data_IF_681384771280
#
_entry.id   IF_681384771280
#
_cell.length_a   1.000
_cell.length_b   1.000
_cell.length_c   1.000
_cell.angle_alpha   90.00
_cell.angle_beta   90.00
_cell.angle_gamma   90.00
#
_symmetry.space_group_name_H-M   'P 1'
#
loop_
_entity.id
_entity.type
_entity.pdbx_description
1 polymer ?
#
# COMPACT_ATOMS: atom_id res chain seq x y z
N UNK A 1 21.42 -32.87 65.18
CA UNK A 1 20.46 -33.16 65.17
C UNK A 1 19.32 -32.82 63.54
N UNK A 2 20.41 -32.62 62.15
CA UNK A 2 19.05 -32.16 61.70
C UNK A 2 18.09 -32.91 60.87
N UNK A 3 16.80 -32.52 60.94
CA UNK A 3 15.86 -33.35 60.38
C UNK A 3 15.90 -33.30 58.94
N UNK A 4 16.35 -33.47 58.32
CA UNK A 4 15.60 -33.56 56.48
C UNK A 4 14.76 -34.34 56.24
N UNK A 5 13.34 -33.55 55.91
CA UNK A 5 12.40 -34.02 55.44
C UNK A 5 12.51 -34.02 54.14
N UNK A 6 11.97 -35.26 53.23
CA UNK A 6 12.13 -35.47 51.81
C UNK A 6 11.13 -34.33 51.73
N UNK A 7 11.09 -33.71 50.18
CA UNK A 7 9.96 -33.04 49.80
C UNK A 7 8.82 -34.35 49.24
N UNK A 8 7.42 -34.42 49.23
CA UNK A 8 6.78 -35.53 48.51
C UNK A 8 6.63 -34.86 47.14
N UNK A 9 6.86 -35.98 46.20
CA UNK A 9 6.58 -35.61 44.76
C UNK A 9 4.93 -35.18 44.51
N UNK A 10 4.95 -33.87 44.05
CA UNK A 10 3.72 -33.51 43.52
C UNK A 10 3.15 -34.55 42.48
N UNK A 11 1.87 -34.81 43.35
CA UNK A 11 1.15 -36.15 42.57
C UNK A 11 0.93 -35.65 41.44
N UNK A 12 0.56 -36.81 40.39
CA UNK A 12 0.04 -36.62 38.73
C UNK A 12 -1.41 -35.95 39.18
N UNK A 13 -2.34 -36.43 40.37
CA UNK A 13 -3.17 -35.56 40.21
C UNK A 13 -2.92 -33.97 40.35
N UNK A 14 -1.94 -33.23 40.78
CA UNK A 14 -1.74 -31.93 41.22
C UNK A 14 -1.33 -31.50 39.99
N UNK A 15 -0.64 -32.38 39.13
CA UNK A 15 0.14 -31.98 38.10
C UNK A 15 -1.04 -31.70 37.06
N UNK A 16 -1.65 -32.27 36.43
CA UNK A 16 -3.07 -32.82 36.02
C UNK A 16 -3.84 -31.04 36.16
N UNK A 17 -4.42 -31.09 37.29
CA UNK A 17 -5.26 -29.65 37.94
C UNK A 17 -4.38 -28.89 37.46
N UNK A 18 -2.86 -28.54 37.50
CA UNK A 18 -2.32 -27.61 37.20
C UNK A 18 -2.55 -27.20 35.99
N UNK A 19 -2.12 -28.23 34.84
CA UNK A 19 -2.22 -27.97 33.47
C UNK A 19 -3.77 -27.65 32.74
N UNK A 20 -4.83 -28.19 33.84
CA UNK A 20 -5.61 -27.95 32.97
C UNK A 20 -6.52 -26.29 33.87
N UNK A 21 -6.07 -26.27 35.02
CA UNK A 21 -5.83 -24.68 35.22
C UNK A 21 -5.13 -23.29 34.34
N UNK A 22 -3.92 -24.33 34.01
CA UNK A 22 -3.20 -23.13 32.72
C UNK A 22 -3.97 -23.06 31.32
N UNK A 23 -4.43 -24.21 30.79
CA UNK A 23 -5.16 -24.70 29.88
C UNK A 23 -6.62 -23.46 30.01
N UNK A 24 -7.08 -23.35 31.26
CA UNK A 24 -8.37 -22.98 31.48
C UNK A 24 -8.04 -21.26 31.32
N UNK A 25 -6.77 -20.57 31.89
CA UNK A 25 -6.94 -19.43 32.40
C UNK A 25 -5.87 -19.23 30.62
N UNK A 26 -5.51 -20.15 29.97
CA UNK A 26 -4.86 -19.72 28.49
C UNK A 26 -6.24 -19.80 27.62
N UNK A 27 -7.72 -20.29 27.68
CA UNK A 27 -9.01 -20.24 27.59
C UNK A 27 -9.55 -19.10 27.83
N UNK A 28 -9.52 -18.34 28.82
CA UNK A 28 -9.96 -17.24 29.29
C UNK A 28 -9.04 -16.02 29.36
N UNK A 29 -7.62 -16.07 28.84
CA UNK A 29 -7.21 -14.86 28.42
C UNK A 29 -7.98 -14.20 27.03
N UNK A 30 -8.29 -15.44 26.74
CA UNK A 30 -8.93 -14.82 25.06
C UNK A 30 -9.91 -13.86 24.57
N UNK A 31 -9.77 -12.53 25.69
CA UNK A 31 -11.28 -11.70 25.82
C UNK A 31 -10.22 -10.24 26.16
N UNK A 32 -9.18 -10.45 25.39
CA UNK A 32 -8.40 -8.56 26.07
C UNK A 32 -8.36 -7.88 24.71
N UNK A 33 -8.40 -8.31 23.79
CA UNK A 33 -9.08 -7.65 22.14
C UNK A 33 -10.40 -7.20 22.27
N UNK A 34 -10.96 -5.86 22.06
CA UNK A 34 -12.09 -5.46 22.81
C UNK A 34 -12.73 -6.09 21.67
N UNK A 35 -14.39 -6.57 21.77
CA UNK A 35 -14.81 -7.35 20.64
C UNK A 35 -15.28 -6.40 20.43
N UNK A 36 -14.48 -6.56 18.61
CA UNK A 36 -14.89 -6.03 17.30
C UNK A 36 -16.67 -5.54 16.88
N UNK A 37 -16.67 -4.35 16.79
CA UNK A 37 -17.99 -3.87 16.08
C UNK A 37 -17.97 -3.95 14.72
N UNK A 38 -18.35 -5.07 13.92
CA UNK A 38 -18.47 -5.06 12.56
C UNK A 38 -19.64 -3.96 11.87
N UNK A 39 -18.97 -3.40 11.22
CA UNK A 39 -20.40 -2.24 10.11
C UNK A 39 -21.38 -3.23 9.81
N UNK A 40 -22.52 -2.68 10.23
CA UNK A 40 -23.67 -3.79 9.29
C UNK A 40 -23.65 -3.65 7.67
N UNK A 41 -23.92 -4.75 6.50
CA UNK A 41 -24.06 -4.52 5.54
C UNK A 41 -24.65 -3.46 4.80
N UNK A 42 -25.87 -3.14 5.43
CA UNK A 42 -26.91 -1.64 4.94
C UNK A 42 -25.75 -0.08 5.05
N UNK A 43 -25.18 -0.55 6.02
CA UNK A 43 -24.50 1.09 6.21
C UNK A 43 -23.20 1.34 5.61
N UNK A 44 -22.74 -0.05 5.09
CA UNK A 44 -21.28 -0.17 4.52
C UNK A 44 -21.09 0.99 3.36
N UNK A 45 -21.68 1.20 2.34
CA UNK A 45 -21.40 2.58 1.99
C UNK A 45 -22.06 3.78 2.05
N UNK A 46 -22.66 3.76 3.48
CA UNK A 46 -22.14 5.04 4.02
C UNK A 46 -21.73 5.70 5.02
N UNK A 47 -20.86 4.54 5.53
CA UNK A 47 -20.29 4.66 6.76
C UNK A 47 -18.39 5.91 5.96
N UNK A 48 -18.34 7.03 7.31
CA UNK A 48 -17.33 7.58 7.01
C UNK A 48 -16.29 7.12 7.95
N UNK A 49 -15.09 7.49 7.77
CA UNK A 49 -14.26 7.50 9.05
C UNK A 49 -14.44 8.78 9.71
N UNK A 50 -14.55 7.78 11.18
CA UNK A 50 -15.23 9.27 12.22
C UNK A 50 -14.00 10.59 12.39
N UNK A 51 -15.11 11.65 12.47
CA UNK A 51 -14.47 12.97 11.79
C UNK A 51 -13.46 13.60 10.86
N UNK A 52 -13.93 12.63 9.60
CA UNK A 52 -12.99 12.87 8.41
C UNK A 52 -14.01 13.15 7.49
N UNK A 53 -14.04 14.34 6.21
CA UNK A 53 -15.24 14.21 5.46
C UNK A 53 -14.01 13.68 3.83
N UNK A 54 -14.45 13.29 3.04
CA UNK A 54 -14.31 13.07 1.79
C UNK A 54 -12.52 12.43 1.85
N UNK A 55 -12.34 11.74 2.59
CA UNK A 55 -10.75 11.06 2.80
C UNK A 55 -10.70 9.68 2.05
N UNK A 56 -11.51 9.34 1.49
CA UNK A 56 -11.42 7.54 1.06
C UNK A 56 -13.20 7.61 -0.15
N UNK A 57 -12.80 6.69 -0.91
CA UNK A 57 -13.88 6.34 -1.60
C UNK A 57 -13.58 4.84 -2.61
N UNK A 58 -14.86 3.66 -2.98
CA UNK A 58 -14.49 2.72 -3.11
C UNK A 58 -13.57 2.84 -4.40
N UNK A 59 -12.90 2.06 -4.97
CA UNK A 59 -11.62 1.71 -5.97
C UNK A 59 -12.07 1.38 -7.36
N UNK A 60 -13.27 0.73 -6.81
CA UNK A 60 -13.71 -0.50 -7.99
C UNK A 60 -15.57 0.13 -8.59
N UNK A 61 -15.91 1.79 -8.46
CA UNK A 61 -16.88 1.89 -9.45
C UNK A 61 -17.04 3.46 -9.65
N UNK A 62 -17.02 4.02 -10.57
CA UNK A 62 -17.61 5.94 -10.19
C UNK A 62 -18.92 5.86 -9.61
N UNK A 63 -18.51 6.87 -8.73
CA UNK A 63 -19.40 7.32 -7.74
C UNK A 63 -19.28 9.20 -7.61
N UNK A 64 -20.84 9.66 -6.83
CA UNK A 64 -20.26 11.04 -6.67
C UNK A 64 -18.97 11.22 -5.89
N UNK A 65 -19.16 10.62 -5.12
CA UNK A 65 -17.96 10.94 -3.77
C UNK A 65 -16.13 11.11 -4.96
N UNK A 66 -16.08 10.02 -5.87
CA UNK A 66 -14.76 10.33 -6.34
C UNK A 66 -15.00 11.70 -7.46
N UNK A 67 -15.57 11.27 -8.04
CA UNK A 67 -16.29 12.96 -8.89
C UNK A 67 -16.04 14.12 -8.11
N UNK A 68 -16.61 14.49 -6.94
CA UNK A 68 -16.35 15.37 -6.70
C UNK A 68 -14.83 15.76 -6.25
N UNK A 69 -13.97 14.43 -5.74
CA UNK A 69 -12.73 14.76 -5.30
C UNK A 69 -11.78 14.96 -6.50
N UNK A 70 -12.36 14.65 -7.38
CA UNK A 70 -11.34 15.03 -9.04
C UNK A 70 -11.63 16.52 -9.80
N UNK A 71 -13.06 16.82 -8.88
CA UNK A 71 -13.55 18.36 -9.51
C UNK A 71 -13.09 19.24 -8.62
N UNK A 72 -12.82 18.89 -7.23
CA UNK A 72 -12.08 19.49 -6.61
C UNK A 72 -10.32 20.04 -6.56
N UNK A 73 -10.25 18.80 -6.85
CA UNK A 73 -8.88 18.68 -7.67
C UNK A 73 -8.10 19.66 -8.59
N UNK A 74 -9.13 19.76 -10.03
CA UNK A 74 -8.88 20.30 -11.15
C UNK A 74 -9.01 22.05 -10.64
N UNK A 75 -10.22 22.34 -9.55
CA UNK A 75 -10.59 23.40 -9.31
C UNK A 75 -9.21 24.08 -8.30
N UNK A 76 -8.13 23.06 -7.60
CA UNK A 76 -7.36 23.45 -7.06
C UNK A 76 -6.16 23.90 -7.67
N UNK A 77 -6.30 22.76 -9.41
CA UNK A 77 -5.33 23.55 -10.23
C UNK A 77 -4.86 24.62 -10.75
N UNK A 78 -6.35 24.91 -11.08
CA UNK A 78 -6.61 26.43 -11.88
C UNK A 78 -6.23 27.36 -11.00
N UNK A 79 -6.64 27.20 -9.37
CA UNK A 79 -6.79 27.87 -8.68
C UNK A 79 -4.76 28.41 -8.15
N UNK A 80 -3.88 27.27 -8.57
CA UNK A 80 -2.74 27.13 -7.80
C UNK A 80 -2.26 28.38 -9.38
N UNK A 81 -2.53 27.60 -10.72
CA UNK A 81 -2.17 28.61 -11.75
C UNK A 81 -1.77 29.83 -12.10
N UNK A 82 -3.35 29.90 -11.61
CA UNK A 82 -3.81 31.73 -11.38
C UNK A 82 -2.77 32.30 -10.42
N UNK A 83 -2.53 31.89 -9.14
CA UNK A 83 -1.59 32.05 -7.88
C UNK A 83 0.20 31.90 -8.86
N UNK A 84 0.37 31.81 -10.02
CA UNK A 84 1.89 31.26 -10.73
C UNK A 84 2.14 30.18 -10.31
N UNK A 85 1.63 29.65 -9.56
CA UNK A 85 1.96 28.02 -9.08
C UNK A 85 1.43 27.06 -9.98
N UNK A 86 2.83 26.29 -10.52
CA UNK A 86 2.21 25.02 -11.27
C UNK A 86 1.62 25.20 -12.38
N UNK A 87 1.39 26.22 -13.37
CA UNK A 87 1.08 27.02 -14.78
C UNK A 87 1.21 25.96 -15.46
N UNK A 88 2.10 24.99 -15.84
CA UNK A 88 1.93 23.40 -16.75
C UNK A 88 1.12 22.62 -16.35
N UNK A 89 0.82 22.69 -15.22
CA UNK A 89 -0.27 21.50 -14.32
C UNK A 89 -1.82 21.82 -15.16
N UNK A 90 -1.71 22.88 -15.91
CA UNK A 90 -3.33 23.79 -16.86
C UNK A 90 -2.95 23.15 -18.00
N UNK A 91 -1.35 22.48 -18.47
CA UNK A 91 -1.47 21.86 -20.06
C UNK A 91 -0.78 20.46 -20.00
N UNK A 92 -0.39 19.81 -18.95
CA UNK A 92 0.43 18.48 -18.95
C UNK A 92 0.09 17.74 -17.60
N UNK A 93 -0.04 16.85 -17.45
CA UNK A 93 -0.55 16.07 -16.15
C UNK A 93 0.15 14.63 -16.05
N UNK A 94 1.10 14.44 -15.43
CA UNK A 94 1.92 13.25 -15.24
C UNK A 94 1.21 12.67 -13.86
N UNK A 95 1.10 11.44 -13.81
CA UNK A 95 0.53 10.18 -13.62
C UNK A 95 1.74 9.13 -13.28
N UNK A 96 1.46 8.45 -11.69
CA UNK A 96 2.36 7.36 -11.30
C UNK A 96 1.31 6.72 -10.86
N UNK A 97 1.70 4.80 -11.06
CA UNK A 97 1.26 4.16 -10.41
C UNK A 97 2.16 2.84 -9.58
N UNK A 98 2.44 3.22 -8.68
CA UNK A 98 3.51 1.58 -8.11
C UNK A 98 2.85 0.83 -7.27
N UNK A 99 3.27 -0.26 -8.36
CA UNK A 99 2.85 -1.59 -7.79
C UNK A 99 2.95 -2.25 -5.99
N UNK A 100 2.16 -2.69 -5.24
CA UNK A 100 2.88 -4.28 -4.19
C UNK A 100 4.08 -4.76 -4.86
N UNK A 101 4.73 -5.56 -3.66
CA UNK A 101 6.29 -6.59 -4.25
C UNK A 101 6.91 -6.95 -3.08
N UNK A 102 6.33 -7.11 -2.04
CA UNK A 102 7.07 -6.82 -0.77
C UNK A 102 8.53 -6.12 -1.14
N UNK A 103 9.81 -7.18 -0.78
CA UNK A 103 11.13 -6.65 -0.92
C UNK A 103 11.62 -6.11 -2.53
N UNK A 104 10.42 -6.42 -3.30
CA UNK A 104 10.70 -5.92 -4.52
C UNK A 104 10.65 -4.40 -5.10
N UNK A 105 9.89 -3.64 -3.79
CA UNK A 105 10.05 -2.50 -4.35
C UNK A 105 10.92 -1.63 -3.86
N UNK A 106 12.08 -2.25 -3.68
CA UNK A 106 14.03 -1.53 -3.88
C UNK A 106 13.97 -1.36 -5.71
N UNK A 107 13.56 -1.95 -6.19
CA UNK A 107 13.41 -1.76 -7.56
C UNK A 107 12.98 -0.17 -7.95
N UNK A 108 11.43 0.28 -7.82
CA UNK A 108 10.87 0.91 -7.52
C UNK A 108 11.71 2.20 -6.93
N UNK A 109 11.84 2.14 -5.91
CA UNK A 109 13.25 2.93 -5.07
C UNK A 109 14.24 3.46 -5.81
N UNK A 110 15.12 2.38 -6.55
CA UNK A 110 16.19 2.48 -7.40
C UNK A 110 15.76 3.72 -8.59
N UNK A 111 14.73 2.87 -9.32
CA UNK A 111 14.20 3.42 -10.44
C UNK A 111 13.74 5.07 -10.52
N UNK A 112 13.40 5.37 -9.31
CA UNK A 112 12.68 7.22 -9.14
C UNK A 112 13.87 7.15 -8.90
N UNK A 113 15.21 6.96 -7.55
CA UNK A 113 16.53 8.04 -7.59
C UNK A 113 17.20 8.12 -9.20
N UNK A 114 17.07 6.65 -9.86
CA UNK A 114 18.21 7.03 -11.29
C UNK A 114 17.01 7.86 -12.02
N UNK A 115 15.60 7.83 -12.15
CA UNK A 115 14.98 9.09 -12.76
C UNK A 115 15.21 10.61 -12.37
N UNK A 116 15.33 10.75 -11.51
CA UNK A 116 15.58 11.79 -10.97
C UNK A 116 17.18 12.66 -11.28
N UNK A 117 17.79 11.72 -10.93
CA UNK A 117 19.36 11.73 -11.70
C UNK A 117 19.65 11.90 -13.00
N UNK A 118 18.85 11.80 -13.93
CA UNK A 118 18.50 11.96 -15.40
C UNK A 118 18.72 13.27 -15.99
N UNK A 119 17.54 13.86 -14.57
CA UNK A 119 16.94 14.97 -14.98
C UNK A 119 15.15 15.10 -15.92
N UNK A 120 15.23 14.20 -15.90
CA UNK A 120 13.84 13.89 -16.83
C UNK A 120 12.51 13.46 -16.01
N UNK A 121 12.50 13.11 -14.61
CA UNK A 121 11.46 12.97 -13.53
C UNK A 121 10.56 13.99 -13.53
N UNK A 122 9.28 13.98 -14.08
CA UNK A 122 8.14 14.99 -13.70
C UNK A 122 8.04 15.32 -12.37
N UNK A 123 7.29 15.86 -12.40
CA UNK A 123 6.63 16.46 -11.06
C UNK A 123 5.02 16.03 -10.70
N UNK A 124 4.56 14.47 -10.60
CA UNK A 124 3.32 13.81 -11.10
C UNK A 124 2.69 14.96 -9.73
N UNK A 125 1.31 14.71 -10.98
CA UNK A 125 -0.06 15.41 -10.73
C UNK A 125 -0.74 14.39 -9.70
N UNK A 126 -0.58 13.29 -10.02
CA UNK A 126 -1.35 11.94 -8.96
C UNK A 126 -0.03 10.68 -8.88
N UNK A 127 0.08 10.36 -7.49
CA UNK A 127 0.83 8.98 -7.31
C UNK A 127 0.21 8.41 -6.53
N UNK A 128 -0.37 7.46 -7.15
CA UNK A 128 -0.83 5.91 -6.56
C UNK A 128 0.12 4.55 -5.49
N UNK A 129 0.28 4.32 -4.45
CA UNK A 129 0.60 2.66 -4.48
C UNK A 129 -0.01 2.12 -3.18
N UNK A 130 0.25 0.45 -4.04
CA UNK A 130 -0.49 -0.71 -3.11
C UNK A 130 0.67 -1.31 -2.29
N UNK A 131 0.13 -1.92 -0.96
CA UNK A 131 0.88 -2.62 -0.50
C UNK A 131 2.90 -1.86 -0.22
N UNK A 132 3.87 -2.48 -0.51
CA UNK A 132 5.13 -2.08 -0.68
C UNK A 132 5.22 -0.51 -1.50
N UNK A 133 4.76 -0.40 -2.62
CA UNK A 133 4.42 0.93 -3.37
C UNK A 133 3.23 1.99 -2.49
N UNK A 134 2.58 1.78 -1.89
CA UNK A 134 2.33 2.63 -0.24
C UNK A 134 3.33 3.12 0.30
N UNK A 135 4.44 2.39 0.59
CA UNK A 135 5.54 3.32 1.80
C UNK A 135 6.59 3.71 0.99
N UNK A 136 6.36 3.83 -0.66
CA UNK A 136 7.15 4.49 -1.68
C UNK A 136 6.97 5.95 -1.81
N UNK A 137 5.40 5.42 -2.21
CA UNK A 137 4.85 6.49 -3.00
C UNK A 137 4.43 7.98 -2.31
N UNK A 138 4.96 8.17 -0.80
CA UNK A 138 4.71 9.04 -0.30
C UNK A 138 6.02 10.38 -0.97
N UNK A 139 7.27 9.25 -0.69
CA UNK A 139 8.25 10.15 -0.65
C UNK A 139 8.89 10.49 -2.59
N UNK A 140 8.26 9.63 -3.16
CA UNK A 140 7.82 9.97 -4.56
C UNK A 140 7.39 10.98 -5.05
N UNK A 141 6.35 11.18 -4.08
CA UNK A 141 5.34 12.31 -4.43
C UNK A 141 5.58 13.52 -4.10
N UNK A 142 7.06 13.60 -3.13
CA UNK A 142 7.52 14.80 -2.71
C UNK A 142 8.37 14.97 -3.81
N UNK A 143 8.97 14.29 -4.38
CA UNK A 143 10.27 14.74 -5.52
C UNK A 143 11.53 14.40 -5.00
N UNK A 144 12.43 14.75 -5.51
CA UNK A 144 14.11 14.52 -5.97
C UNK A 144 14.25 14.75 -4.11
N UNK A 145 14.13 15.59 -3.59
CA UNK A 145 14.56 16.05 -2.37
C UNK A 145 14.60 14.69 -1.55
N UNK A 146 13.59 13.77 -1.63
CA UNK A 146 13.04 12.72 -0.71
C UNK A 146 14.14 11.29 -1.41
N UNK A 147 14.87 11.01 -2.53
CA UNK A 147 15.17 10.08 -2.89
C UNK A 147 16.18 9.64 -2.07
N UNK A 148 16.92 10.10 -1.23
CA UNK A 148 17.76 9.67 -0.15
C UNK A 148 16.85 8.92 0.90
N UNK A 149 15.83 9.73 1.24
CA UNK A 149 14.60 8.95 2.00
C UNK A 149 14.21 7.48 1.74
N UNK A 150 13.87 7.62 0.33
CA UNK A 150 13.55 6.46 -0.35
C UNK A 150 14.34 5.45 -0.62
N UNK A 151 15.34 5.73 -0.65
CA UNK A 151 16.58 4.54 -0.77
C UNK A 151 17.14 4.20 0.56
N UNK A 152 17.17 5.04 1.62
CA UNK A 152 17.15 4.08 3.23
C UNK A 152 16.31 3.23 2.99
N UNK A 153 15.38 3.69 3.20
CA UNK A 153 13.81 2.94 3.58
C UNK A 153 13.80 1.38 2.45
N UNK A 154 14.02 1.76 1.64
CA UNK A 154 14.48 0.22 0.72
C UNK A 154 15.84 -0.39 1.03
N UNK A 155 16.70 -0.32 1.54
CA UNK A 155 17.82 -0.61 1.57
C UNK A 155 18.87 -1.48 3.03
N UNK A 156 18.05 -0.13 3.79
CA UNK A 156 18.50 -0.19 5.41
C UNK A 156 17.77 -1.29 6.47
N UNK A 157 16.79 -1.81 5.87
CA UNK A 157 16.12 -2.34 6.74
C UNK A 157 15.73 -3.80 6.24
N UNK A 158 15.99 -4.84 7.64
CA UNK A 158 15.31 -6.34 6.59
C UNK A 158 14.61 -7.11 7.65
N UNK A 159 14.49 -7.94 7.10
CA UNK A 159 13.62 -9.18 8.08
C UNK A 159 13.31 -8.83 9.80
N UNK A 160 14.37 -8.86 10.54
CA UNK A 160 14.20 -8.70 11.79
C UNK A 160 13.62 -7.46 12.18
N UNK A 161 13.92 -6.55 11.64
CA UNK A 161 13.83 -4.82 11.49
C UNK A 161 11.68 -4.70 11.73
N UNK A 162 11.66 -5.38 10.67
CA UNK A 162 10.41 -5.34 9.81
C UNK A 162 9.10 -6.04 10.50
N UNK A 163 10.00 -7.48 11.40
CA UNK A 163 8.61 -8.39 12.14
C UNK A 163 9.04 -8.82 13.21
N UNK A 164 8.18 -8.96 14.02
CA UNK A 164 8.60 -10.56 14.82
C UNK A 164 7.79 -11.36 14.91
N UNK A 165 7.87 -12.81 14.21
CA UNK A 165 6.83 -13.81 14.50
C UNK A 165 6.52 -14.23 16.06
N UNK A 166 5.01 -14.62 16.14
CA UNK A 166 4.40 -14.74 16.79
C UNK A 166 4.34 -15.99 17.47
N UNK A 167 5.23 -17.26 16.85
CA UNK A 167 5.42 -18.52 17.24
C UNK A 167 3.85 -19.33 17.04
N UNK A 168 3.80 -19.98 18.32
CA UNK A 168 2.38 -20.85 17.98
C UNK A 168 1.48 -20.07 18.40
N UNK A 169 0.99 -18.78 18.97
CA UNK A 169 0.54 -18.00 19.22
C UNK A 169 -0.09 -17.27 18.01
N UNK A 170 0.99 -17.21 17.32
CA UNK A 170 0.13 -16.53 15.60
C UNK A 170 -1.11 -17.45 15.11
N UNK A 171 -1.06 -18.87 15.61
CA UNK A 171 -2.33 -19.67 15.16
C UNK A 171 -3.61 -19.28 15.82
N UNK A 172 -3.71 -18.67 17.35
CA UNK A 172 -4.79 -18.25 17.90
C UNK A 172 -5.19 -17.00 17.73
N UNK A 173 -4.46 -16.20 17.05
CA UNK A 173 -4.60 -14.89 16.54
C UNK A 173 -4.70 -14.36 15.55
N UNK A 174 -4.94 -13.46 14.56
CA UNK A 174 -5.20 -12.60 13.71
C UNK A 174 -3.80 -13.15 12.66
N UNK A 175 -3.00 -13.17 12.91
CA UNK A 175 -1.73 -13.34 12.27
C UNK A 175 -0.62 -13.69 12.78
N UNK A 176 0.15 -14.31 11.84
CA UNK A 176 1.57 -14.86 12.17
C UNK A 176 2.40 -14.40 12.40
N UNK A 177 2.74 -13.31 12.19
CA UNK A 177 3.62 -11.95 12.65
C UNK A 177 3.43 -10.72 13.19
N UNK A 178 3.92 -10.22 14.19
CA UNK A 178 3.53 -9.22 14.78
C UNK A 178 4.56 -7.75 13.70
N UNK A 179 3.74 -6.53 13.25
CA UNK A 179 3.80 -5.64 12.37
C UNK A 179 4.71 -4.29 13.11
N UNK A 180 4.56 -4.04 14.78
CA UNK A 180 4.60 -3.33 15.16
C UNK A 180 6.24 -2.33 15.04
N UNK A 181 7.04 -3.53 15.10
CA UNK A 181 8.62 -3.10 14.33
C UNK A 181 8.68 -2.36 13.27
N UNK A 182 7.66 -2.70 12.29
CA UNK A 182 7.48 -1.87 11.04
C UNK A 182 6.57 -0.63 11.12
N UNK A 183 5.76 -0.78 12.25
CA UNK A 183 4.69 0.47 12.81
C UNK A 183 5.79 1.79 13.28
N UNK A 184 6.75 1.39 13.84
CA UNK A 184 7.49 1.97 14.32
C UNK A 184 8.63 2.85 13.33
N UNK A 185 9.10 2.36 12.42
CA UNK A 185 10.00 2.55 11.61
C UNK A 185 9.03 3.40 10.47
N UNK A 186 7.94 3.21 10.31
CA UNK A 186 7.02 3.90 8.80
C UNK A 186 7.20 4.97 10.42
N UNK A 187 6.47 5.10 11.40
CA UNK A 187 6.01 6.43 12.09
C UNK A 187 7.05 7.74 12.52
N UNK A 188 8.50 6.34 12.06
CA UNK A 188 9.86 7.43 12.55
C UNK A 188 10.20 8.43 11.11
N UNK A 189 10.02 7.90 9.78
CA UNK A 189 9.49 8.55 8.74
C UNK A 189 8.66 9.51 8.62
N UNK A 190 7.46 8.84 8.72
CA UNK A 190 6.45 9.74 8.74
C UNK A 190 6.29 10.63 10.01
N UNK A 191 6.70 11.77 9.75
CA UNK A 191 7.32 12.69 10.69
C UNK A 191 5.88 13.89 10.45
N UNK A 192 5.85 14.51 11.15
CA UNK A 192 4.62 16.11 11.13
C UNK A 192 4.97 16.77 9.84
N UNK A 193 6.82 17.56 9.80
CA UNK A 193 6.77 17.98 8.65
C UNK A 193 6.72 17.21 7.04
N UNK A 194 6.78 15.98 7.24
CA UNK A 194 6.56 14.81 6.55
C UNK A 194 4.63 15.35 5.73
N UNK A 195 3.83 15.15 7.12
CA UNK A 195 2.38 15.24 6.93
C UNK A 195 2.09 16.97 6.35
N UNK A 196 2.47 17.63 6.81
CA UNK A 196 3.08 19.20 6.43
C UNK A 196 2.97 19.79 4.78
N UNK A 197 4.23 18.73 4.49
CA UNK A 197 4.72 19.01 2.96
C UNK A 197 3.70 18.19 2.07
N UNK A 198 3.14 16.93 2.43
CA UNK A 198 2.13 16.57 1.54
C UNK A 198 0.88 17.46 1.78
N UNK A 199 0.41 17.71 2.94
CA UNK A 199 -1.00 18.68 3.05
C UNK A 199 -0.71 19.99 1.94
N UNK A 200 0.53 20.40 1.99
CA UNK A 200 1.05 21.74 1.42
C UNK A 200 0.85 21.22 -0.39
N UNK A 201 0.99 20.05 -0.32
CA UNK A 201 0.75 19.30 -2.20
C UNK A 201 -0.59 19.95 -2.55
N UNK A 202 -1.33 19.06 -1.75
CA UNK A 202 -3.01 19.04 -1.58
C UNK A 202 -3.60 20.32 -2.64
N UNK A 203 -3.54 21.64 -1.75
CA UNK A 203 -4.05 23.53 -2.69
C UNK A 203 -2.89 23.19 -3.87
N UNK A 204 -2.26 22.77 -4.94
CA UNK A 204 -1.28 22.77 -5.80
C UNK A 204 -2.33 21.54 -6.79
N UNK A 205 -3.06 21.24 -6.36
CA UNK A 205 -3.93 20.10 -7.04
C UNK A 205 -3.40 18.50 -7.35
N UNK A 206 -2.34 18.53 -6.66
CA UNK A 206 -1.95 17.12 -6.65
C UNK A 206 -2.11 16.19 -5.77
N UNK A 207 -2.27 14.83 -5.72
CA UNK A 207 -2.97 13.74 -4.92
C UNK A 207 -1.84 12.51 -4.66
N UNK A 208 -2.05 12.17 -3.48
CA UNK A 208 -1.57 10.80 -3.16
C UNK A 208 -2.28 9.90 -2.47
N UNK A 209 -2.38 8.69 -3.74
CA UNK A 209 -3.48 7.56 -3.04
C UNK A 209 -2.78 6.39 -2.97
N UNK A 210 -3.52 6.13 -2.19
CA UNK A 210 -3.62 4.45 -1.47
C UNK A 210 -4.22 3.78 -1.35
N UNK A 211 -4.47 2.20 -1.73
CA UNK A 211 -5.20 1.47 -1.93
C UNK A 211 -5.42 0.66 -0.83
N UNK A 212 -6.08 0.03 -0.39
CA UNK A 212 -6.31 -1.09 0.62
C UNK A 212 -7.40 -2.29 0.10
N UNK A 213 -7.81 -3.31 0.76
CA UNK A 213 -8.94 -3.75 0.57
C UNK A 213 -9.41 -3.83 2.02
N UNK A 214 -11.31 -3.47 2.10
CA UNK A 214 -11.64 -3.66 2.92
C UNK A 214 -12.18 -5.29 2.98
N UNK A 215 -11.43 -6.30 3.87
CA UNK A 215 -11.89 -7.51 3.74
C UNK A 215 -13.27 -7.83 3.91
N UNK A 216 -14.08 -7.29 4.95
CA UNK A 216 -15.60 -7.92 4.94
C UNK A 216 -16.17 -7.24 3.33
N UNK A 217 -16.19 -6.10 2.90
CA UNK A 217 -16.84 -5.92 2.25
C UNK A 217 -16.38 -6.52 0.99
N UNK A 218 -14.83 -7.01 1.11
CA UNK A 218 -14.09 -7.55 -0.59
C UNK A 218 -14.39 -6.07 -1.58
N UNK A 219 -13.60 -5.17 -1.09
CA UNK A 219 -14.21 -4.30 -2.41
C UNK A 219 -12.53 -3.47 -1.77
N UNK A 220 -11.89 -3.16 -3.15
CA UNK A 220 -10.60 -1.81 -2.94
C UNK A 220 -11.16 -0.53 -2.30
N UNK A 221 -10.76 0.27 -1.01
CA UNK A 221 -10.96 1.25 -0.98
C UNK A 221 -9.36 2.15 -1.33
N UNK A 222 -9.56 3.35 -1.62
CA UNK A 222 -8.62 4.13 -1.98
C UNK A 222 -9.08 5.50 -0.66
N UNK A 223 -7.68 5.60 -0.67
CA UNK A 223 -7.36 6.73 0.45
C UNK A 223 -6.57 7.92 -0.03
N UNK A 224 -7.36 8.94 0.46
CA UNK A 224 -6.91 10.39 -0.02
C UNK A 224 -5.25 11.12 0.69
N UNK A 225 -4.48 10.30 0.92
CA UNK A 225 -3.58 10.87 1.65
C UNK A 225 -3.28 12.11 2.45
N UNK A 226 -3.40 13.14 0.79
CA UNK A 226 -3.29 14.37 0.78
C UNK A 226 -4.07 14.95 1.23
N UNK A 227 -5.61 14.76 1.21
CA UNK A 227 -6.31 14.96 2.20
C UNK A 227 -6.98 14.66 3.81
N UNK A 228 -6.22 13.60 4.04
CA UNK A 228 -5.75 13.19 5.52
C UNK A 228 -4.93 14.02 6.05
N UNK A 229 -3.86 14.10 5.32
CA UNK A 229 -2.85 15.42 5.68
C UNK A 229 -3.08 17.00 5.70
N UNK A 230 -4.01 16.76 4.92
CA UNK A 230 -4.75 18.46 5.17
C UNK A 230 -5.98 18.55 5.80
N UNK A 231 -6.04 17.80 6.53
CA UNK A 231 -7.58 17.92 7.45
C UNK A 231 -7.55 18.93 8.08
N UNK A 232 -6.45 18.72 9.02
CA UNK A 232 -5.93 19.77 10.37
C UNK A 232 -6.37 19.16 11.46
N UNK A 233 -6.70 18.15 11.21
CA UNK A 233 -6.45 16.73 12.88
C UNK A 233 -5.60 16.56 13.37
N UNK A 234 -5.86 16.63 14.76
CA UNK A 234 -4.37 15.98 15.51
C UNK A 234 -3.97 14.65 15.23
N UNK A 235 -4.94 13.72 15.14
CA UNK A 235 -4.75 12.67 14.33
C UNK A 235 -4.60 12.39 13.11
N UNK A 236 -4.27 12.92 12.07
CA UNK A 236 -4.13 12.89 10.96
C UNK A 236 -2.59 11.93 10.53
N UNK A 237 -2.06 12.22 11.59
CA UNK A 237 -0.52 11.25 11.12
C UNK A 237 -0.37 10.14 11.38
N UNK A 238 -1.54 9.69 12.80
CA UNK A 238 -1.83 8.48 13.00
C UNK A 238 -2.82 7.73 12.09
N UNK A 239 -3.96 8.57 11.40
CA UNK A 239 -4.56 7.46 10.27
C UNK A 239 -3.75 7.41 9.29
N UNK A 240 -2.99 8.69 8.91
CA UNK A 240 -2.11 8.18 7.52
C UNK A 240 -1.35 6.79 7.72
N UNK A 241 -0.44 6.72 8.52
CA UNK A 241 0.29 5.92 9.35
C UNK A 241 -0.53 4.31 9.08
N UNK A 242 -1.58 4.54 10.14
CA UNK A 242 -2.44 2.79 9.86
C UNK A 242 -3.11 2.96 8.45
N UNK A 243 -3.06 3.30 7.39
CA UNK A 243 -3.56 3.42 6.06
C UNK A 243 -2.35 3.33 5.54
N UNK A 244 -1.02 3.04 5.25
CA UNK A 244 0.22 3.08 5.42
C UNK A 244 -0.21 1.37 5.74
N UNK A 245 0.03 0.74 6.71
CA UNK A 245 0.01 -0.26 7.46
C UNK A 245 -0.78 -1.13 7.19
N UNK A 246 -1.74 -0.56 6.16
CA UNK A 246 -3.16 -1.63 6.22
C UNK A 246 -2.91 -1.71 4.70
N UNK A 247 -2.20 -0.87 4.01
CA UNK A 247 -1.98 -1.43 2.56
C UNK A 247 -0.89 -2.52 1.77
N UNK A 248 -0.22 -2.65 3.20
CA UNK A 248 0.71 -3.90 3.38
C UNK A 248 0.39 -4.57 4.44
N UNK A 249 -0.67 -5.45 4.86
CA UNK A 249 -1.20 -6.33 5.98
C UNK A 249 -1.62 -7.30 5.06
N UNK A 250 -0.55 -8.04 4.67
CA UNK A 250 -1.13 -9.57 3.93
C UNK A 250 -1.67 -10.09 4.43
N UNK A 251 -3.59 -10.58 4.25
CA UNK A 251 -3.69 -11.67 5.20
C UNK A 251 -3.09 -13.17 5.37
N UNK A 252 -3.13 -13.38 6.52
CA UNK A 252 -2.37 -14.52 7.48
C UNK A 252 -0.72 -14.09 7.76
N UNK A 253 -0.41 -13.00 7.07
CA UNK A 253 1.26 -12.50 7.40
C UNK A 253 1.17 -11.92 8.65
N UNK A 254 0.86 -10.54 8.30
CA UNK A 254 0.72 -9.55 9.13
C UNK A 254 -0.80 -9.31 9.62
N UNK A 255 -1.03 -8.48 10.51
CA UNK A 255 -2.67 -8.35 11.04
C UNK A 255 -3.61 -7.25 10.27
N UNK A 256 -4.71 -7.51 10.51
CA UNK A 256 -5.28 -6.55 9.96
C UNK A 256 -5.10 -4.93 10.33
N UNK A 257 -5.45 -4.04 9.79
CA UNK A 257 -5.77 -2.51 10.55
C UNK A 257 -7.29 -2.48 10.57
N UNK A 258 -7.54 -1.91 11.74
CA UNK A 258 -8.85 -1.94 12.45
C UNK A 258 -9.05 0.06 12.38
N UNK A 259 -9.93 -0.01 11.26
CA UNK A 259 -10.50 1.53 10.99
C UNK A 259 -11.85 2.12 11.50
N UNK A 260 -12.05 2.85 12.29
CA UNK A 260 -13.20 3.42 12.75
C UNK A 260 -13.98 4.29 11.98
N UNK A 261 -15.35 3.85 11.91
CA UNK A 261 -16.35 4.48 10.95
C UNK A 261 -17.18 4.63 11.48
N UNK A 262 -18.11 5.66 11.17
CA UNK A 262 -19.22 6.09 12.19
C UNK A 262 -20.47 6.04 10.87
N UNK A 263 -21.47 5.44 11.41
CA UNK A 263 -22.79 4.69 10.55
C UNK A 263 -23.30 5.72 10.18
N UNK A 264 -24.28 6.18 9.64
CA UNK A 264 -25.42 6.93 9.62
C UNK A 264 -26.64 6.62 10.73
N UNK A 265 -26.39 6.02 11.32
CA UNK A 265 -27.00 5.95 12.93
C UNK A 265 -26.23 6.74 14.01
N UNK A 266 -25.32 6.80 13.86
CA UNK A 266 -24.03 7.56 14.93
C UNK A 266 -23.50 7.04 15.38
N UNK A 267 -23.45 5.28 15.42
CA UNK A 267 -22.81 4.54 15.91
C UNK A 267 -21.54 4.04 15.28
N UNK A 268 -19.91 4.06 16.34
CA UNK A 268 -19.13 4.03 15.78
C UNK A 268 -18.60 2.08 15.69
N UNK A 269 -18.30 2.15 14.57
CA UNK A 269 -17.89 0.31 14.06
C UNK A 269 -16.50 0.24 13.84
N UNK A 270 -16.20 -0.51 13.43
CA UNK A 270 -14.67 -1.62 13.09
C UNK A 270 -14.75 -1.75 12.00
N UNK A 271 -14.23 -1.01 10.59
CA UNK A 271 -13.57 -2.04 9.51
C UNK A 271 -12.37 -2.83 9.36
N UNK A 272 -12.67 -3.68 9.30
CA UNK A 272 -10.80 -4.40 8.52
C UNK A 272 -10.30 -3.95 7.59
N UNK A 273 -9.49 -3.70 7.49
CA UNK A 273 -8.26 -3.45 6.11
C UNK A 273 -6.88 -4.29 6.10
N UNK A 274 -6.90 -4.68 4.96
CA UNK A 274 -5.41 -5.16 4.72
C UNK A 274 -5.12 -5.02 3.62
N UNK A 275 -4.14 -5.70 3.00
CA UNK A 275 -3.15 -5.28 1.52
C UNK A 275 -3.89 -5.13 0.66
N UNK A 276 -3.97 -3.86 -0.01
CA UNK A 276 -4.81 -3.76 -1.80
C UNK A 276 -4.20 -4.07 -2.78
N UNK A 277 -3.17 -5.10 -2.40
CA UNK A 277 -2.90 -6.03 -3.72
C UNK A 277 -3.64 -7.18 -3.61
N UNK A 278 -4.70 -7.50 -2.45
CA UNK A 278 -5.83 -8.47 -2.59
C UNK A 278 -7.14 -8.36 -3.40
N UNK A 279 -7.06 -6.93 -3.66
CA UNK A 279 -8.15 -6.35 -5.14
C UNK A 279 -7.29 -5.84 -5.82
N UNK A 280 -6.43 -5.22 -6.21
CA UNK A 280 -5.87 -4.78 -7.22
C UNK A 280 -4.27 -4.31 -6.72
N UNK A 281 -3.00 -4.84 -7.72
CA UNK A 281 -1.57 -4.53 -7.35
C UNK A 281 -1.48 -3.04 -8.22
N UNK A 282 -2.30 -2.51 -8.94
CA UNK A 282 -1.83 -1.44 -9.22
C UNK A 282 -3.09 -0.51 -9.53
N UNK A 283 -3.58 0.61 -9.75
CA UNK A 283 -4.78 1.26 -9.61
C UNK A 283 -4.61 2.73 -10.01
N UNK A 284 -5.62 4.05 -10.52
CA UNK A 284 -5.29 5.50 -10.70
C UNK A 284 -6.32 5.26 -10.81
N UNK A 285 -7.83 5.31 -11.15
CA UNK A 285 -8.80 5.62 -10.39
C UNK A 285 -9.81 4.09 -10.88
N UNK A 286 -11.36 4.14 -10.74
CA UNK A 286 -12.06 3.49 -11.45
C UNK A 286 -12.25 3.86 -12.65
N UNK A 287 -12.40 2.07 -13.88
CA UNK A 287 -12.23 2.04 -15.04
C UNK A 287 -13.56 2.93 -15.49
N UNK A 288 -14.57 3.18 -15.28
CA UNK A 288 -15.29 3.99 -15.56
C UNK A 288 -15.54 4.95 -15.76
N UNK A 289 -14.21 5.82 -14.59
CA UNK A 289 -14.47 7.27 -14.94
C UNK A 289 -13.71 8.00 -16.29
N UNK A 290 -14.59 9.17 -16.62
CA UNK A 290 -14.13 9.54 -17.97
C UNK A 290 -13.32 11.02 -17.24
N UNK A 291 -12.06 10.91 -16.97
CA UNK A 291 -10.78 12.08 -16.45
C UNK A 291 -11.08 13.27 -17.65
N UNK A 292 -10.85 12.86 -19.33
CA UNK A 292 -10.98 13.46 -20.25
C UNK A 292 -11.92 14.61 -19.82
N UNK A 293 -13.42 14.06 -20.06
CA UNK A 293 -14.85 15.06 -20.00
C UNK A 293 -14.89 15.73 -18.28
N UNK A 294 -14.11 14.88 -17.47
CA UNK A 294 -14.41 16.17 -16.61
C UNK A 294 -13.36 17.36 -16.29
N UNK A 295 -12.35 16.77 -16.95
CA UNK A 295 -11.32 17.90 -17.13
C UNK A 295 -11.43 19.00 -18.41
N UNK A 296 -12.14 18.83 -19.65
CA UNK A 296 -12.81 19.53 -20.13
C UNK A 296 -14.00 20.52 -19.86
N UNK A 297 -14.72 19.48 -18.92
CA UNK A 297 -15.74 20.50 -18.33
C UNK A 297 -15.26 21.64 -17.31
N UNK A 298 -14.38 21.30 -16.93
CA UNK A 298 -13.81 22.33 -15.34
C UNK A 298 -12.47 22.27 -15.37
N UNK A 299 -11.51 22.31 -16.06
CA UNK A 299 -10.47 23.29 -16.35
C UNK A 299 -10.52 23.96 -18.33
N UNK A 300 -11.64 23.52 -18.92
CA UNK A 300 -11.74 24.29 -19.97
C UNK A 300 -11.17 24.43 -21.46
N UNK A 301 -10.60 23.00 -21.08
CA UNK A 301 -9.69 22.28 -22.24
C UNK A 301 -9.06 21.09 -22.18
N UNK A 302 -8.52 20.52 -22.81
CA UNK A 302 -7.59 19.20 -22.68
C UNK A 302 -6.27 19.30 -22.16
N UNK A 303 -5.25 18.52 -21.58
CA UNK A 303 -4.60 18.67 -21.43
C UNK A 303 -3.50 16.99 -22.06
N UNK A 304 -2.65 17.20 -21.73
CA UNK A 304 -1.72 16.01 -22.19
C UNK A 304 -1.58 15.53 -20.94
N UNK A 305 -1.93 13.89 -20.92
CA UNK A 305 -1.73 13.17 -19.92
C UNK A 305 -0.44 12.10 -20.11
N UNK A 306 0.47 11.80 -19.27
CA UNK A 306 1.20 10.76 -19.27
C UNK A 306 1.02 9.81 -18.00
N UNK A 307 0.83 8.39 -18.49
CA UNK A 307 0.52 7.29 -16.68
C UNK A 307 2.07 6.53 -16.89
N UNK A 308 2.81 6.84 -16.05
CA UNK A 308 4.02 5.78 -15.97
C UNK A 308 3.26 5.02 -14.84
N UNK A 309 3.88 3.46 -15.12
CA UNK A 309 3.59 2.33 -14.12
C UNK A 309 4.69 1.67 -13.84
N UNK A 310 5.13 1.71 -12.62
CA UNK A 310 6.25 0.89 -11.83
C UNK A 310 5.51 -0.35 -11.17
N UNK A 311 5.95 -1.26 -12.11
CA UNK A 311 5.47 -2.78 -11.39
C UNK A 311 6.90 -3.39 -10.59
N UNK A 312 6.61 -3.37 -9.12
CA UNK A 312 7.60 -4.09 -8.90
C UNK A 312 7.33 -5.83 -8.45
N UNK A 313 8.54 -6.05 -9.10
CA UNK A 313 8.30 -7.52 -9.57
C UNK A 313 8.78 -8.23 -11.04
N UNK A 314 9.26 -9.26 -11.12
CA UNK A 314 9.15 -9.92 -12.71
C UNK A 314 7.84 -10.94 -13.41
N UNK A 315 7.47 -9.61 -14.89
CA UNK A 315 6.55 -10.21 -15.62
C UNK A 315 6.28 -11.28 -15.76
N UNK A 316 7.31 -12.43 -16.31
CA UNK A 316 7.42 -13.89 -16.52
C UNK A 316 7.56 -14.65 -15.53
N UNK A 317 6.63 -15.88 -15.37
CA UNK A 317 7.26 -17.14 -14.53
C UNK A 317 8.72 -16.94 -13.52
N UNK A 318 8.58 -16.96 -12.49
CA UNK A 318 9.62 -17.21 -11.69
C UNK A 318 9.63 -18.91 -10.51
N UNK A 319 10.48 -19.46 -11.54
CA UNK A 319 10.42 -20.94 -11.06
C UNK A 319 11.06 -21.13 -9.58
N UNK A 320 10.57 -21.36 -8.49
CA UNK A 320 11.07 -21.65 -6.94
C UNK A 320 10.39 -23.24 -6.72
N UNK A 321 11.36 -23.61 -6.03
CA UNK A 321 10.54 -25.01 -5.33
C UNK A 321 10.41 -24.45 -3.86
N UNK A 322 8.89 -25.05 -3.26
CA UNK A 322 8.66 -24.69 -2.39
C UNK A 322 8.44 -25.86 -1.48
N UNK A 323 8.77 -25.44 -0.05
CA UNK A 323 8.78 -26.68 1.41
C UNK A 323 7.23 -27.03 1.31
N UNK A 324 6.65 -28.54 1.28
CA UNK A 324 5.23 -29.11 1.35
C UNK A 324 5.02 -29.15 3.24
N UNK A 325 4.86 -28.07 3.48
CA UNK A 325 3.92 -27.13 4.57
C UNK A 325 3.34 -26.32 4.06
N UNK A 326 2.06 -26.36 4.83
CA UNK A 326 0.45 -25.73 4.70
C UNK A 326 0.93 -24.50 4.59
N UNK A 327 1.46 -23.59 5.56
CA UNK A 327 1.89 -22.28 5.29
C UNK A 327 3.11 -21.31 3.91
N UNK A 328 3.49 -22.24 3.56
CA UNK A 328 4.83 -22.00 2.68
C UNK A 328 4.08 -22.31 1.41
N UNK A 329 2.88 -23.93 1.39
CA UNK A 329 1.96 -23.58 0.34
C UNK A 329 1.11 -22.10 0.15
N UNK A 330 0.57 -21.72 1.18
CA UNK A 330 -0.91 -21.11 1.26
C UNK A 330 0.05 -19.79 0.69
N UNK A 331 1.22 -19.56 1.23
CA UNK A 331 1.83 -17.86 0.86
C UNK A 331 2.22 -17.98 -0.88
N UNK A 332 2.96 -19.68 -1.40
CA UNK A 332 3.45 -19.62 -2.51
C UNK A 332 1.98 -19.75 -3.55
N UNK A 333 0.60 -19.60 -2.83
CA UNK A 333 -0.54 -19.63 -3.54
C UNK A 333 -1.09 -18.58 -3.80
N UNK A 334 -0.96 -17.21 -2.65
CA UNK A 334 -1.16 -16.10 -2.31
C UNK A 334 -0.17 -15.46 -3.95
N UNK A 335 1.21 -15.81 -3.77
CA UNK A 335 2.01 -15.19 -4.87
C UNK A 335 1.88 -15.55 -5.72
N UNK A 336 0.98 -16.78 -6.85
CA UNK A 336 0.55 -16.93 -7.91
C UNK A 336 -0.47 -16.15 -8.33
N UNK A 337 -1.04 -16.01 -7.31
CA UNK A 337 -2.53 -15.62 -7.70
C UNK A 337 -2.54 -13.43 -7.69
N UNK A 338 -1.40 -13.04 -6.79
CA UNK A 338 -0.79 -11.91 -6.95
C UNK A 338 -0.21 -11.48 -8.56
N UNK A 339 0.38 -12.51 -8.95
CA UNK A 339 0.99 -12.44 -10.06
C UNK A 339 0.71 -12.72 -11.35
N UNK A 340 -0.73 -13.59 -11.40
CA UNK A 340 -1.67 -13.49 -12.42
C UNK A 340 -2.62 -11.80 -12.19
N UNK A 341 -2.90 -11.72 -11.31
CA UNK A 341 -3.41 -10.37 -10.51
C UNK A 341 -2.64 -8.99 -11.78
N UNK A 342 -1.64 -9.01 -11.38
CA UNK A 342 -0.42 -7.76 -11.73
C UNK A 342 -0.44 -7.69 -13.18
N UNK A 343 -0.31 -8.81 -13.96
CA UNK A 343 -0.30 -8.95 -15.21
C UNK A 343 -2.14 -8.53 -15.82
N UNK A 344 -2.85 -8.87 -14.96
CA UNK A 344 -4.14 -8.25 -16.05
C UNK A 344 -4.26 -6.97 -15.32
N UNK A 345 -3.74 -6.04 -14.54
CA UNK A 345 -3.45 -4.57 -14.09
C UNK A 345 -2.94 -4.11 -14.90
N UNK A 346 -1.96 -4.24 -15.65
CA UNK A 346 -1.49 -3.60 -16.59
C UNK A 346 -2.32 -3.75 -17.63
N UNK A 347 -2.55 -4.97 -18.36
CA UNK A 347 -3.33 -4.80 -18.85
C UNK A 347 -4.63 -3.45 -18.71
N UNK A 348 -5.33 -3.65 -17.91
CA UNK A 348 -6.25 -2.70 -17.51
C UNK A 348 -6.00 -0.93 -17.26
N UNK A 349 -4.60 -0.85 -16.80
CA UNK A 349 -3.99 0.25 -16.73
C UNK A 349 -3.63 1.39 -18.44
N UNK A 350 -3.52 0.17 -19.35
CA UNK A 350 -3.27 0.59 -20.12
C UNK A 350 -4.70 0.70 -21.13
N UNK A 351 -5.81 -0.02 -20.90
CA UNK A 351 -6.76 0.17 -20.97
C UNK A 351 -7.71 1.93 -20.79
N UNK A 352 -6.84 2.05 -19.52
CA UNK A 352 -7.58 3.12 -19.08
C UNK A 352 -6.78 4.31 -19.93
N UNK A 353 -5.60 4.08 -19.80
CA UNK A 353 -4.67 4.95 -20.32
C UNK A 353 -5.04 5.19 -21.92
N UNK A 354 -5.74 3.96 -22.97
CA UNK A 354 -6.10 4.25 -24.18
C UNK A 354 -7.49 4.81 -24.36
N UNK A 355 -8.63 4.60 -23.18
CA UNK A 355 -9.81 5.17 -23.16
C UNK A 355 -9.87 6.71 -22.75
N UNK A 356 -8.82 6.94 -21.92
CA UNK A 356 -8.60 8.59 -21.48
C UNK A 356 -7.73 9.70 -22.53
N UNK A 357 -7.53 8.66 -23.23
CA UNK A 357 -6.34 9.50 -23.99
C UNK A 357 -4.65 9.53 -23.70
N UNK A 358 -4.51 8.70 -22.63
CA UNK A 358 -2.84 8.71 -21.97
C UNK A 358 -1.53 8.24 -22.47
N UNK A 359 -1.03 8.72 -22.80
CA UNK A 359 0.43 8.63 -23.13
C UNK A 359 0.80 7.09 -21.96
N UNK A 360 0.94 6.09 -22.39
CA UNK A 360 1.18 5.16 -21.37
C UNK A 360 2.58 4.59 -21.44
N UNK A 361 2.99 4.37 -20.48
CA UNK A 361 4.57 3.68 -20.21
C UNK A 361 4.43 3.23 -18.77
N UNK A 362 5.21 2.04 -19.13
CA UNK A 362 5.80 0.88 -17.74
C UNK A 362 7.24 0.92 -17.50
N UNK A 363 7.49 0.29 -16.27
CA UNK A 363 8.57 -0.59 -16.05
C UNK A 363 8.43 -2.14 -15.38
N UNK A 364 9.34 -2.61 -14.94
CA UNK A 364 9.22 -3.75 -14.35
C UNK A 364 10.80 -4.16 -13.51
N UNK A 365 10.95 -5.38 -13.37
CA UNK A 365 12.14 -5.80 -13.02
C UNK A 365 12.46 -7.00 -14.14
N UNK A 366 13.45 -6.29 -14.65
CA UNK A 366 14.06 -7.30 -15.83
C UNK A 366 14.06 -8.99 -15.34
N UNK A 367 13.64 -9.93 -16.40
CA UNK A 367 13.99 -11.57 -16.51
C UNK A 367 14.71 -11.84 -15.92
N UNK A 368 16.00 -11.30 -16.11
CA UNK A 368 17.56 -11.41 -16.24
C UNK A 368 18.23 -10.77 -15.01
N UNK A 369 17.42 -10.54 -14.70
CA UNK A 369 18.22 -10.30 -12.77
C UNK A 369 18.17 -11.15 -12.41
N UNK A 370 20.00 -11.14 -12.15
CA UNK A 370 20.29 -12.45 -11.47
C UNK A 370 19.93 -12.83 -9.69
N UNK A 371 19.29 -12.27 -9.51
CA UNK A 371 19.27 -12.19 -7.65
C UNK A 371 18.23 -12.63 -7.34
N UNK A 372 18.01 -13.83 -6.06
CA UNK A 372 17.12 -14.53 -5.56
C UNK A 372 17.36 -14.43 -3.97
N UNK A 373 16.46 -13.71 -3.55
CA UNK A 373 16.21 -13.51 -2.09
C UNK A 373 16.55 -14.44 -1.06
N UNK A 374 17.62 -14.57 -0.20
CA UNK A 374 17.58 -15.60 0.90
C UNK A 374 16.72 -16.01 1.99
N UNK A 375 15.59 -14.29 2.36
CA UNK A 375 14.61 -14.63 3.02
C UNK A 375 13.07 -12.83 2.55
N UNK A 376 12.82 -13.01 2.97
CA UNK A 376 11.92 -12.14 2.39
C UNK A 376 11.77 -10.41 2.27
N UNK A 377 12.55 -10.10 2.98
CA UNK A 377 13.33 -8.57 3.19
C UNK A 377 14.97 -8.94 3.19
N UNK A 378 15.66 -9.42 2.29
CA UNK A 378 17.15 -9.84 1.90
C UNK A 378 17.14 -8.63 1.58
N UNK A 379 18.39 -7.39 2.64
CA UNK A 379 19.39 -6.67 2.37
C UNK A 379 20.20 -6.96 1.03
N UNK A 380 20.97 -7.96 1.22
CA UNK A 380 21.55 -7.61 -0.38
C UNK A 380 20.92 -7.88 -1.15
N UNK A 381 20.18 -8.74 -1.50
CA UNK A 381 18.85 -8.89 -2.66
C UNK A 381 18.37 -7.47 -3.06
N UNK A 382 18.29 -6.52 -2.07
CA UNK A 382 17.21 -5.46 -2.16
C UNK A 382 18.30 -4.56 -2.27
N UNK A 383 19.30 -4.01 -1.92
CA UNK A 383 19.97 -3.52 -2.27
C UNK A 383 20.59 -3.29 -3.83
N UNK A 384 20.86 -4.78 -4.22
CA UNK A 384 20.95 -5.19 -5.47
C UNK A 384 20.10 -4.96 -6.30
N UNK A 385 18.40 -5.25 -6.47
CA UNK A 385 17.58 -5.02 -6.81
C UNK A 385 17.63 -3.39 -6.76
N UNK A 386 17.73 -2.32 -5.90
CA UNK A 386 17.65 -0.80 -5.65
C UNK A 386 18.67 -0.52 -7.28
N UNK A 387 19.83 -1.00 -7.88
CA UNK A 387 20.99 -0.67 -8.06
C UNK A 387 20.63 -0.94 -9.66
N UNK A 388 19.84 -2.13 -9.63
CA UNK A 388 19.93 -2.19 -10.99
C UNK A 388 18.13 -1.59 -11.39
N UNK A 389 17.60 -1.13 -10.32
CA UNK A 389 16.24 0.50 -10.64
C UNK A 389 16.80 1.30 -10.68
N UNK A 390 18.17 1.77 -10.42
CA UNK A 390 18.80 2.88 -10.43
C UNK A 390 19.36 3.15 -11.54
N UNK A 391 19.95 1.94 -12.18
CA UNK A 391 20.75 1.92 -13.78
C UNK A 391 19.34 2.16 -14.98
N UNK A 392 18.36 1.43 -14.22
CA UNK A 392 17.63 1.59 -15.29
C UNK A 392 16.47 3.01 -15.45
N UNK A 393 16.41 3.82 -14.39
CA UNK A 393 15.59 4.86 -13.96
C UNK A 393 16.78 5.98 -14.70
N UNK A 394 18.42 5.79 -14.56
CA UNK A 394 18.89 6.99 -14.94
C UNK A 394 19.22 6.66 -16.70
N UNK A 395 19.22 5.48 -17.12
CA UNK A 395 18.63 5.26 -18.49
C UNK A 395 17.41 5.79 -18.49
N UNK A 396 16.78 5.70 -18.25
CA UNK A 396 15.00 6.45 -19.08
C UNK A 396 14.48 5.40 -19.33
N UNK A 397 14.56 4.19 -18.92
CA UNK A 397 13.98 2.99 -19.67
C UNK A 397 12.85 2.43 -19.37
N UNK A 398 11.72 3.43 -20.15
CA UNK A 398 10.46 3.16 -20.07
C UNK A 398 10.37 2.26 -21.07
N UNK A 399 9.28 1.08 -21.12
CA UNK A 399 8.54 0.49 -22.11
C UNK A 399 7.60 1.24 -22.88
N UNK A 400 7.10 0.97 -23.84
CA UNK A 400 5.94 1.45 -24.32
C UNK A 400 5.08 0.51 -24.77
N UNK A 401 3.82 0.08 -23.98
CA UNK A 401 3.43 -0.95 -24.15
C UNK A 401 2.82 -1.47 -25.41
N UNK A 402 2.89 -2.31 -25.90
CA UNK A 402 2.71 -3.09 -27.79
C UNK A 402 1.74 -4.17 -26.87
N UNK A 403 0.30 -4.21 -27.73
CA UNK A 403 -0.12 -5.50 -27.56
C UNK A 403 0.20 -6.79 -26.92
N UNK A 404 1.25 -7.33 -28.36
CA UNK A 404 1.51 -8.45 -27.98
C UNK A 404 1.95 -8.78 -26.69
N UNK A 405 3.36 -7.86 -26.42
CA UNK A 405 3.77 -7.97 -24.87
C UNK A 405 3.01 -8.75 -23.96
N UNK A 406 1.91 -8.24 -23.84
CA UNK A 406 0.96 -8.04 -22.89
C UNK A 406 0.20 -9.81 -22.74
N UNK A 407 -0.09 -10.10 -24.02
CA UNK A 407 -0.84 -11.21 -24.49
C UNK A 407 0.59 -12.57 -24.04
N UNK A 408 1.61 -12.25 -23.97
CA UNK A 408 3.17 -13.55 -23.94
C UNK A 408 2.88 -13.40 -22.51
N UNK A 409 2.51 -12.61 -21.54
CA UNK A 409 2.50 -12.55 -19.92
C UNK A 409 1.76 -13.64 -19.65
N UNK A 410 0.79 -14.26 -19.85
CA UNK A 410 -0.23 -15.43 -19.47
C UNK A 410 0.43 -17.02 -20.10
#
# INVERSE_FOLDING_TARGET
MFDYRPERPLSHAALRATLLVALAIVLAGCETMGARMPLPGSLVDAAQVTNFDRIRFWGDRDTPAIRAVIAEQYRQIGLAARAGQRPGSRSVADYLAVSGGGSDGAYAAGFMKGWSASGLRPDFEVVTGVSTGAFAAPFIFLGPDYDEMLERIFTSYGDRDLYTDRGLLGFAGSSLRDSAPLRKIVATHVTDELIERIAGQQKLGRRLLVQTTNIDAQRPVIWDLTAIAASGRPDRRELFISVLMASAAIPGVFPPERMKVTGEDGRIYDELHVDGGGTSQLFLAPQDVRIDQLEERIIGRARAHNLYVIRNGRLGPVYAPVAERTLDLAKRGIETLVKGQAASNIAEMKRFARSNGFRFRYTAIPDDFPGTPASDFDRAYMRALFEQGYASGSAGRWQAGSMEEVALMR
#
